data_IF_687435396991
#
_entry.id   IF_687435396991
#
_cell.length_a   1.000
_cell.length_b   1.000
_cell.length_c   1.000
_cell.angle_alpha   90.00
_cell.angle_beta   90.00
_cell.angle_gamma   90.00
#
_symmetry.space_group_name_H-M   'P 1'
#
loop_
_entity.id
_entity.type
_entity.pdbx_description
1 polymer ?
#
# COMPACT_ATOMS: atom_id res chain seq x y z
N UNK A 1 10.49 -6.94 3.50
CA UNK A 1 9.96 -7.85 3.80
C UNK A 1 9.10 -8.42 3.38
N UNK A 2 8.79 -9.64 2.90
CA UNK A 2 7.62 -9.81 2.87
C UNK A 2 6.29 -10.30 3.12
N UNK A 3 5.34 -9.74 3.16
CA UNK A 3 4.27 -9.99 4.02
C UNK A 3 3.47 -11.67 4.12
N UNK A 4 2.94 -12.72 5.09
CA UNK A 4 2.64 -13.75 4.90
C UNK A 4 1.21 -13.63 4.00
N UNK A 5 1.15 -14.74 3.99
CA UNK A 5 -0.21 -14.84 3.31
C UNK A 5 -1.64 -14.60 4.13
N UNK A 6 -1.38 -14.73 5.72
CA UNK A 6 -2.02 -14.22 6.44
C UNK A 6 -2.12 -13.04 6.92
N UNK A 7 -0.48 -11.87 7.13
CA UNK A 7 -0.54 -10.36 6.95
C UNK A 7 -1.67 -9.70 5.63
N UNK A 8 -1.24 -10.26 4.85
CA UNK A 8 -2.20 -10.00 3.68
C UNK A 8 -3.27 -10.23 3.23
N UNK A 9 -3.86 -10.88 4.01
CA UNK A 9 -5.54 -10.98 4.33
C UNK A 9 -5.92 -10.69 5.56
N UNK A 10 -5.09 -10.33 6.31
CA UNK A 10 -5.58 -8.75 7.45
C UNK A 10 -5.64 -7.75 7.05
N UNK A 11 -4.25 -7.26 6.01
CA UNK A 11 -4.85 -6.26 5.60
C UNK A 11 -5.99 -5.60 4.41
N UNK A 12 -5.81 -6.64 3.89
CA UNK A 12 -6.85 -6.71 3.05
C UNK A 12 -8.17 -6.34 3.44
N UNK A 13 -8.29 -6.76 4.43
CA UNK A 13 -9.96 -6.82 5.31
C UNK A 13 -9.83 -5.47 6.16
N UNK A 14 -8.77 -4.97 6.37
CA UNK A 14 -8.65 -3.63 7.47
C UNK A 14 -8.66 -2.38 5.82
N UNK A 15 -8.80 -2.87 4.69
CA UNK A 15 -8.95 -2.10 3.64
C UNK A 15 -9.92 -1.82 3.04
N UNK A 16 -10.84 -2.83 3.48
CA UNK A 16 -12.01 -2.39 3.14
C UNK A 16 -13.17 -1.39 3.84
N UNK A 17 -12.47 -0.77 5.08
CA UNK A 17 -12.89 0.84 5.40
C UNK A 17 -12.18 1.78 5.70
N UNK A 18 -11.13 1.68 4.45
CA UNK A 18 -10.46 2.79 4.54
C UNK A 18 -10.63 3.77 3.17
N UNK A 19 -10.37 4.95 2.95
CA UNK A 19 -11.00 5.60 2.06
C UNK A 19 -9.58 5.50 1.05
N UNK A 20 -10.11 6.03 -0.28
CA UNK A 20 -9.07 6.07 -1.41
C UNK A 20 -8.79 7.46 -1.57
N UNK A 21 -7.24 7.51 -0.59
CA UNK A 21 -6.36 8.85 -0.69
C UNK A 21 -5.28 8.73 -1.70
N UNK A 22 -5.29 8.58 -2.40
CA UNK A 22 -4.30 8.59 -3.68
C UNK A 22 -4.96 8.21 -5.20
N UNK A 23 -4.11 9.00 -5.91
CA UNK A 23 -5.10 9.16 -7.57
C UNK A 23 -3.92 8.84 -8.83
N UNK A 24 -3.80 8.38 -9.39
CA UNK A 24 -2.94 8.32 -10.27
C UNK A 24 -3.71 8.57 -11.84
N UNK A 25 -3.44 9.74 -12.42
CA UNK A 25 -3.96 10.38 -13.24
C UNK A 25 -3.22 10.56 -14.54
N UNK A 26 -3.32 11.18 -15.55
CA UNK A 26 -2.07 11.72 -16.61
C UNK A 26 -0.99 11.87 -16.81
N UNK A 27 -0.49 12.35 -15.38
CA UNK A 27 0.78 13.04 -15.13
C UNK A 27 1.59 11.66 -14.49
N UNK A 28 0.64 10.56 -14.60
CA UNK A 28 1.54 9.43 -14.12
C UNK A 28 2.25 9.43 -12.49
N UNK A 29 3.73 8.78 -12.35
CA UNK A 29 4.52 8.69 -11.31
C UNK A 29 5.06 9.58 -10.84
N UNK A 30 5.35 10.99 -10.82
CA UNK A 30 6.46 12.00 -10.50
C UNK A 30 7.02 11.88 -9.06
N UNK A 31 7.88 12.68 -9.18
CA UNK A 31 8.53 12.74 -7.62
C UNK A 31 7.15 13.03 -6.68
N UNK A 32 6.11 13.83 -6.99
CA UNK A 32 5.35 14.95 -5.78
C UNK A 32 4.10 13.55 -5.57
N UNK A 33 4.12 12.65 -6.58
CA UNK A 33 3.16 11.62 -6.00
C UNK A 33 3.86 10.82 -5.28
N UNK A 34 5.02 10.21 -5.52
CA UNK A 34 6.30 9.34 -4.50
C UNK A 34 6.12 10.09 -3.33
N UNK A 35 6.18 11.56 -3.07
CA UNK A 35 6.17 12.01 -2.07
C UNK A 35 5.09 11.88 -1.34
N UNK A 36 4.03 11.88 -1.80
CA UNK A 36 2.59 12.31 -1.14
C UNK A 36 2.41 10.51 -0.81
N UNK A 37 2.91 9.38 -1.45
CA UNK A 37 2.96 8.04 -1.04
C UNK A 37 3.81 7.81 0.03
N UNK A 38 4.83 8.80 0.66
CA UNK A 38 5.93 8.59 1.57
C UNK A 38 5.25 8.91 2.62
N UNK A 39 4.70 10.15 2.61
CA UNK A 39 3.86 10.86 3.38
C UNK A 39 2.68 10.10 3.97
N UNK A 40 1.99 9.74 3.30
CA UNK A 40 0.62 8.87 3.66
C UNK A 40 1.19 7.52 4.32
N UNK A 41 2.40 7.19 3.60
CA UNK A 41 2.61 6.00 4.50
C UNK A 41 2.89 5.99 5.72
N UNK A 42 3.85 7.16 5.81
CA UNK A 42 4.44 7.23 7.17
C UNK A 42 3.44 7.26 8.30
N UNK A 43 2.20 8.02 7.77
CA UNK A 43 1.16 8.68 8.83
C UNK A 43 0.50 7.39 8.97
N UNK A 44 0.26 6.62 8.10
CA UNK A 44 -1.34 5.26 7.95
C UNK A 44 -0.68 4.12 8.10
N UNK A 45 0.36 3.78 7.56
CA UNK A 45 0.93 2.56 7.05
C UNK A 45 -0.07 2.11 5.97
N UNK A 46 -1.14 1.81 6.25
CA UNK A 46 -2.03 1.00 5.06
C UNK A 46 -2.82 2.27 4.57
N UNK A 47 -2.46 2.04 3.32
CA UNK A 47 -3.43 3.19 2.29
C UNK A 47 -3.85 2.41 0.94
N UNK A 48 -4.79 3.55 0.21
CA UNK A 48 -5.47 2.90 -0.79
C UNK A 48 -5.61 3.91 -1.83
N UNK A 49 -5.35 3.50 -2.96
CA UNK A 49 -4.95 4.52 -4.36
C UNK A 49 -5.86 4.15 -5.74
N UNK A 50 -6.54 4.46 -6.63
CA UNK A 50 -6.71 4.67 -7.69
C UNK A 50 -6.16 4.87 -8.59
N UNK A 51 -6.52 4.37 -9.50
CA UNK A 51 -5.88 4.71 -11.25
C UNK A 51 -6.76 5.45 -11.81
N UNK A 52 -6.43 6.35 -12.50
CA UNK A 52 -7.83 7.02 -12.78
C UNK A 52 -7.65 7.02 -14.82
N UNK A 53 -9.23 7.24 -15.25
CA UNK A 53 -9.01 6.86 -16.66
C UNK A 53 -7.83 7.60 -17.43
N UNK A 54 -7.49 8.54 -17.45
CA UNK A 54 -6.44 9.49 -17.92
C UNK A 54 -5.55 8.52 -17.69
N UNK A 55 -5.10 8.22 -16.92
CA UNK A 55 -4.00 7.48 -16.72
C UNK A 55 -3.11 6.57 -17.40
N UNK A 56 -2.18 6.73 -18.30
CA UNK A 56 -1.57 5.12 -18.63
C UNK A 56 -1.03 4.08 -18.10
N UNK A 57 -0.75 4.03 -16.65
CA UNK A 57 -0.63 3.21 -16.03
C UNK A 57 -2.05 2.10 -15.62
N UNK A 58 -2.22 0.43 -15.74
CA UNK A 58 -2.63 0.26 -15.24
C UNK A 58 -2.39 0.14 -13.70
N UNK A 59 -3.78 -0.50 -12.54
CA UNK A 59 -4.04 -0.24 -11.72
C UNK A 59 -2.28 -1.11 -10.71
N UNK A 60 -2.28 -2.34 -11.71
CA UNK A 60 -1.13 -3.43 -11.06
C UNK A 60 0.16 -2.63 -11.98
N UNK A 61 0.38 -1.97 -12.63
CA UNK A 61 1.68 -1.21 -13.17
C UNK A 61 1.62 0.00 -11.95
N UNK A 62 0.95 0.63 -12.21
CA UNK A 62 1.35 2.11 -10.62
C UNK A 62 1.51 1.20 -9.83
N UNK A 63 1.17 0.33 -8.74
CA UNK A 63 1.26 -0.20 -7.70
C UNK A 63 2.24 -0.54 -7.80
N UNK A 64 3.18 -1.64 -8.24
CA UNK A 64 4.40 -2.18 -8.81
C UNK A 64 5.42 -1.34 -8.69
N UNK A 65 5.44 -0.13 -10.04
CA UNK A 65 6.22 0.96 -9.48
C UNK A 65 5.95 2.02 -7.93
N UNK A 66 5.30 1.98 -7.47
CA UNK A 66 5.11 2.39 -6.03
C UNK A 66 5.94 1.83 -5.48
N UNK A 67 5.56 0.39 -5.31
CA UNK A 67 6.13 -0.57 -4.30
C UNK A 67 7.88 -0.41 -4.54
N UNK A 68 8.20 -0.27 -5.60
CA UNK A 68 10.02 0.62 -5.70
C UNK A 68 10.36 1.31 -5.24
N UNK A 69 9.46 2.53 -5.61
CA UNK A 69 9.73 3.80 -5.44
C UNK A 69 9.47 4.22 -4.31
N UNK A 70 8.78 3.95 -3.06
CA UNK A 70 8.39 4.08 -1.82
C UNK A 70 8.68 2.29 -1.31
N UNK A 71 9.19 1.94 -1.63
CA UNK A 71 9.48 0.66 -0.37
C UNK A 71 8.58 0.38 0.40
N UNK A 72 7.62 -0.05 -0.58
CA UNK A 72 6.33 -0.79 0.59
C UNK A 72 6.01 -1.83 -0.45
N UNK A 73 4.66 -2.69 0.61
CA UNK A 73 4.44 -3.45 0.24
C UNK A 73 2.94 -3.54 -1.12
N UNK A 74 2.78 -4.24 -1.84
CA UNK A 74 1.77 -4.20 -2.65
C UNK A 74 0.77 -5.45 -1.66
N UNK A 75 -0.44 -4.61 -1.45
CA UNK A 75 -1.17 -5.68 -0.99
C UNK A 75 -2.37 -6.42 -1.68
N UNK A 76 -3.21 -5.47 -2.48
CA UNK A 76 -4.42 -5.95 -3.16
C UNK A 76 -4.15 -4.89 -4.33
N UNK A 77 -4.40 -5.43 -6.18
CA UNK A 77 -5.10 -4.94 -7.18
C UNK A 77 -6.17 -5.40 -7.46
N UNK A 78 -7.06 -4.45 -7.28
CA UNK A 78 -8.43 -4.89 -7.79
C UNK A 78 -8.66 -3.97 -8.78
N UNK A 79 -9.27 -4.27 -9.74
CA UNK A 79 -10.16 -3.36 -10.66
C UNK A 79 -8.66 -2.06 -10.72
N UNK A 80 -9.39 -0.58 -10.95
CA UNK A 80 -8.62 0.09 -10.67
C UNK A 80 -8.20 0.96 -9.55
N UNK A 81 -8.45 0.02 -8.47
CA UNK A 81 -7.46 0.48 -7.03
C UNK A 81 -6.56 -0.43 -6.70
N UNK A 82 -6.00 -0.37 -6.07
CA UNK A 82 -4.87 -1.08 -5.48
C UNK A 82 -4.62 -0.09 -3.73
N UNK A 83 -4.09 -1.06 -2.80
CA UNK A 83 -3.66 -0.81 -1.79
C UNK A 83 -2.14 -1.49 -1.42
N UNK A 84 -1.42 -0.67 -0.63
CA UNK A 84 -0.12 -0.83 -0.44
C UNK A 84 0.15 -0.56 1.36
N UNK A 85 1.57 -1.41 1.50
CA UNK A 85 1.57 -1.13 3.14
C UNK A 85 2.86 -0.87 3.31
N UNK A 86 3.39 0.24 4.79
CA UNK A 86 4.73 -0.37 5.05
C UNK A 86 4.42 -0.27 6.17
N UNK A 87 5.61 -0.95 6.98
CA UNK A 87 5.38 -0.92 8.68
C UNK A 87 6.34 0.52 8.88
N UNK A 88 5.54 0.66 9.98
CA UNK A 88 6.58 2.09 10.61
C UNK A 88 7.71 1.93 11.07
N UNK A 89 8.37 2.05 11.17
CA UNK A 89 9.89 1.90 11.69
C UNK A 89 10.12 2.11 13.13
N UNK A 90 9.16 3.12 13.41
CA UNK A 90 9.56 3.65 15.19
C UNK A 90 8.17 2.75 15.38
N UNK A 91 8.11 1.70 16.26
CA UNK A 91 7.52 0.81 16.85
C UNK A 91 6.26 1.11 17.71
N UNK A 92 6.59 2.45 18.25
CA UNK A 92 5.70 3.14 19.22
C UNK A 92 4.55 4.09 18.15
N UNK A 93 4.95 4.17 16.89
CA UNK A 93 4.65 5.09 16.48
C UNK A 93 3.20 3.92 15.66
N UNK A 94 3.44 2.79 15.20
CA UNK A 94 3.02 1.19 14.74
C UNK A 94 1.07 1.55 15.23
N UNK A 95 0.35 1.82 13.84
CA UNK A 95 -0.66 1.58 14.11
C UNK A 95 -1.88 0.61 14.15
N UNK A 96 -1.22 -0.64 12.88
CA UNK A 96 -1.70 -1.82 12.98
C UNK A 96 -0.58 -2.86 13.51
N UNK A 97 -1.08 -4.15 14.26
CA UNK A 97 -0.25 -5.31 14.57
C UNK A 97 -0.29 -6.34 14.03
N UNK A 98 0.38 -6.75 13.24
CA UNK A 98 0.21 -7.32 12.25
C UNK A 98 -0.29 -8.74 12.35
N UNK A 99 -0.34 -9.81 12.08
CA UNK A 99 -0.63 -11.48 12.73
C UNK A 99 0.88 -11.71 12.98
N UNK A 100 0.88 -13.05 13.65
CA UNK A 100 2.03 -13.44 12.93
C UNK A 100 1.84 -14.64 13.06
N UNK A 101 3.12 -14.66 11.99
CA UNK A 101 3.39 -16.93 11.65
C UNK A 101 3.81 -18.10 12.80
N UNK A 102 2.05 -18.42 13.56
CA UNK A 102 2.38 -19.36 14.25
C UNK A 102 3.60 -20.36 13.79
N UNK A 103 3.70 -20.65 12.55
CA UNK A 103 4.44 -21.76 12.36
C UNK A 103 6.07 -21.98 12.87
N UNK A 104 6.34 -20.83 13.33
CA UNK A 104 7.76 -20.50 14.13
C UNK A 104 7.39 -20.95 15.62
N UNK A 105 6.22 -21.18 16.04
CA UNK A 105 6.14 -21.27 17.13
C UNK A 105 6.01 -22.64 17.97
N UNK A 106 6.83 -23.38 16.98
CA UNK A 106 6.57 -24.50 17.46
C UNK A 106 7.97 -25.04 18.26
#
# INVERSE_FOLDING_TARGET
EELTSKQRAQLRGLANSIDTILHVGKDGIGDNLVKQVNDALEARELIKGRVLENSMYTAREAAEELKVAARCEVVQVIGSKFVLFRYQHNKDKRKIELEKDRKRSV
#
